data_IF_593351882764
#
_entry.id   IF_593351882764
#
_cell.length_a   1.000
_cell.length_b   1.000
_cell.length_c   1.000
_cell.angle_alpha   90.00
_cell.angle_beta   90.00
_cell.angle_gamma   90.00
#
_symmetry.space_group_name_H-M   'P 1'
#
loop_
_entity.id
_entity.type
_entity.pdbx_description
1 polymer ?
#
# COMPACT_ATOMS: atom_id res chain seq x y z
N UNK A 1 -16.95 -8.57 18.43
CA UNK A 1 -16.67 -7.81 19.16
C UNK A 1 -15.05 -7.28 19.67
N UNK A 2 -14.25 -8.71 20.63
CA UNK A 2 -13.18 -9.04 20.65
C UNK A 2 -12.35 -8.56 19.42
N UNK A 3 -12.59 -9.06 18.56
CA UNK A 3 -11.40 -8.70 17.24
C UNK A 3 -11.60 -6.91 17.04
N UNK A 4 -12.61 -6.34 16.97
CA UNK A 4 -12.39 -5.08 17.11
C UNK A 4 -12.07 -4.51 17.98
N UNK A 5 -11.58 -5.09 19.35
CA UNK A 5 -11.07 -4.47 20.48
C UNK A 5 -9.17 -4.42 20.30
N UNK A 6 -8.98 -5.80 19.79
CA UNK A 6 -7.58 -6.39 19.61
C UNK A 6 -7.15 -5.54 18.54
N UNK A 7 -7.73 -5.30 17.30
CA UNK A 7 -7.96 -4.33 16.34
C UNK A 7 -7.48 -3.15 16.64
N UNK A 8 -8.33 -1.98 17.36
CA UNK A 8 -7.72 -0.87 18.48
C UNK A 8 -6.31 -1.10 19.49
N UNK A 9 -6.31 -2.29 19.89
CA UNK A 9 -4.95 -2.45 20.71
C UNK A 9 -4.01 -2.36 19.54
N UNK A 10 -3.75 -3.06 18.85
CA UNK A 10 -3.00 -3.25 18.08
C UNK A 10 -2.12 -1.92 16.98
N UNK A 11 -3.14 -1.28 16.96
CA UNK A 11 -3.25 0.52 16.09
C UNK A 11 -2.26 1.23 17.35
N UNK A 12 -2.28 1.27 18.44
CA UNK A 12 -2.12 1.81 19.34
C UNK A 12 -1.18 1.48 19.66
N UNK A 13 -0.42 -0.07 19.73
CA UNK A 13 0.73 -0.46 20.13
C UNK A 13 1.84 -0.41 18.56
N UNK A 14 1.31 -0.08 17.48
CA UNK A 14 2.17 0.07 16.07
C UNK A 14 2.50 1.31 16.25
N UNK A 15 1.66 2.24 16.91
CA UNK A 15 1.98 3.76 16.40
C UNK A 15 3.29 3.64 17.55
N UNK A 16 3.24 3.65 19.07
CA UNK A 16 3.88 3.83 19.82
C UNK A 16 5.37 2.79 19.78
N UNK A 17 4.89 1.62 19.45
CA UNK A 17 6.37 1.44 18.88
C UNK A 17 7.07 1.27 18.03
N UNK A 18 6.54 2.19 16.82
CA UNK A 18 7.21 2.78 15.73
C UNK A 18 8.01 4.03 16.47
N UNK A 19 7.52 4.79 16.97
CA UNK A 19 8.18 5.43 18.15
C UNK A 19 9.64 5.17 18.43
N UNK A 20 9.05 4.01 19.64
CA UNK A 20 10.51 3.53 20.00
C UNK A 20 11.52 3.08 19.34
N UNK A 21 11.06 2.02 18.34
CA UNK A 21 12.24 1.15 17.29
C UNK A 21 12.57 2.14 16.31
N UNK A 22 12.33 3.73 16.04
CA UNK A 22 13.30 4.30 15.91
C UNK A 22 14.58 4.69 16.59
N UNK A 23 14.54 4.86 17.95
CA UNK A 23 15.33 5.04 18.66
C UNK A 23 16.55 3.86 18.73
N UNK A 24 15.91 2.72 18.32
CA UNK A 24 16.90 1.63 18.36
C UNK A 24 17.50 1.33 16.93
N UNK A 25 16.96 1.75 16.18
CA UNK A 25 17.68 1.31 14.69
C UNK A 25 19.10 2.38 15.00
N UNK A 26 20.00 1.45 14.56
CA UNK A 26 21.74 1.87 14.16
C UNK A 26 21.68 2.79 13.27
N UNK A 27 21.01 2.31 11.93
CA UNK A 27 21.15 3.29 10.49
C UNK A 27 19.90 3.75 10.41
N UNK A 28 19.77 4.60 10.51
CA UNK A 28 18.11 5.14 10.84
C UNK A 28 17.70 6.05 9.33
N UNK A 29 18.97 5.72 8.34
CA UNK A 29 18.91 6.27 6.80
C UNK A 29 17.86 5.47 6.03
N UNK A 30 16.91 5.33 5.58
CA UNK A 30 15.71 4.92 5.29
C UNK A 30 14.61 4.02 5.91
N UNK A 31 14.93 4.33 7.47
CA UNK A 31 13.77 3.39 8.11
C UNK A 31 12.34 3.93 7.46
N UNK A 32 12.43 5.64 7.76
CA UNK A 32 10.77 5.74 7.05
C UNK A 32 10.36 5.13 5.81
N UNK A 33 11.90 4.69 4.77
CA UNK A 33 10.78 4.63 3.41
C UNK A 33 10.62 2.97 3.58
N UNK A 34 11.18 2.36 4.47
CA UNK A 34 10.57 0.83 4.89
C UNK A 34 10.14 0.65 5.53
N UNK A 35 9.47 1.30 6.03
CA UNK A 35 7.89 1.79 7.08
C UNK A 35 6.94 1.67 6.47
N UNK A 36 6.94 2.88 5.15
CA UNK A 36 5.89 3.13 3.86
C UNK A 36 5.29 1.82 3.08
N UNK A 37 7.04 1.22 2.83
CA UNK A 37 6.93 0.16 1.71
C UNK A 37 5.99 -0.80 2.89
N UNK A 38 6.21 -1.37 4.14
CA UNK A 38 5.69 -2.23 5.07
C UNK A 38 4.47 -2.15 5.14
N UNK A 39 3.58 -0.81 5.10
CA UNK A 39 2.55 -0.21 5.04
C UNK A 39 1.65 -0.09 3.80
N UNK A 40 2.18 0.00 2.74
CA UNK A 40 1.81 -0.04 1.28
C UNK A 40 1.13 -1.20 1.07
N UNK A 41 2.33 -2.56 1.49
CA UNK A 41 2.45 -3.95 1.51
C UNK A 41 0.78 -4.51 2.05
N UNK A 42 0.98 -3.76 3.57
CA UNK A 42 -0.21 -3.89 4.74
C UNK A 42 -1.75 -3.83 3.71
N UNK A 43 -1.72 -2.13 3.21
CA UNK A 43 -2.74 -1.57 2.72
C UNK A 43 -3.66 -2.12 1.34
N UNK A 44 -2.36 -2.67 0.77
CA UNK A 44 -2.84 -3.52 -0.97
C UNK A 44 -3.90 -4.76 -0.06
N UNK A 45 -3.07 -5.69 0.83
CA UNK A 45 -3.71 -6.74 1.64
C UNK A 45 -4.84 -6.77 2.27
N UNK A 46 -5.38 -5.76 3.17
CA UNK A 46 -6.05 -5.04 3.91
C UNK A 46 -7.48 -4.92 3.67
N UNK A 47 -6.78 -3.65 2.59
CA UNK A 47 -8.10 -3.31 2.08
C UNK A 47 -8.40 -3.85 0.45
N UNK A 48 -8.29 -4.99 0.30
CA UNK A 48 -8.01 -5.35 -1.04
C UNK A 48 -9.93 -5.15 -1.62
N UNK A 49 -10.59 -5.62 -1.14
CA UNK A 49 -12.31 -5.30 -1.16
C UNK A 49 -12.32 -4.01 -1.41
N UNK A 50 -12.44 -3.38 -0.97
CA UNK A 50 -12.62 -1.91 -1.15
C UNK A 50 -11.62 -1.45 -2.35
N UNK A 51 -10.36 -1.70 -2.89
CA UNK A 51 -9.36 -1.34 -3.59
C UNK A 51 -10.22 -2.80 -5.19
N UNK A 52 -10.49 -3.44 -4.92
CA UNK A 52 -10.68 -4.21 -6.02
C UNK A 52 -12.57 -3.71 -6.52
N UNK A 53 -13.27 -3.27 -5.68
CA UNK A 53 -14.38 -2.57 -6.34
C UNK A 53 -14.42 -1.68 -6.55
N UNK A 54 -13.85 -0.59 -6.49
CA UNK A 54 -13.97 0.65 -6.78
C UNK A 54 -12.48 1.37 -8.12
N UNK A 55 -11.31 0.40 -7.68
CA UNK A 55 -10.53 1.46 -8.27
C UNK A 55 -9.79 0.15 -9.43
N UNK A 56 -10.55 -0.32 -9.81
CA UNK A 56 -10.09 -1.18 -11.11
C UNK A 56 -11.59 -1.82 -11.79
N UNK A 57 -11.67 -1.81 -13.04
CA UNK A 57 -12.31 -2.50 -13.67
C UNK A 57 -12.78 -4.21 -13.44
N UNK A 58 -13.99 -4.69 -14.18
CA UNK A 58 -14.00 -5.88 -13.48
C UNK A 58 -12.70 -6.97 -14.47
N UNK A 59 -12.65 -7.66 -14.11
CA UNK A 59 -11.82 -8.78 -14.38
C UNK A 59 -9.85 -8.22 -14.72
N UNK A 60 -9.63 -7.15 -13.73
CA UNK A 60 -8.61 -6.69 -14.33
C UNK A 60 -7.81 -7.01 -13.26
N UNK A 61 -6.24 -6.76 -13.25
CA UNK A 61 -5.67 -7.36 -12.16
C UNK A 61 -5.81 -6.77 -10.74
N UNK A 62 -6.21 -8.04 -9.82
CA UNK A 62 -6.55 -7.90 -8.39
C UNK A 62 -5.97 -7.44 -7.56
N UNK A 63 -6.22 -6.62 -6.38
CA UNK A 63 -5.21 -6.25 -5.25
C UNK A 63 -5.76 -7.27 -4.59
N UNK A 64 -4.29 -7.27 -3.44
CA UNK A 64 -4.81 -8.12 -2.44
C UNK A 64 -3.42 -9.34 -2.05
N UNK A 65 -2.65 -9.61 -3.43
CA UNK A 65 -1.58 -10.89 -3.72
C UNK A 65 -0.34 -10.32 -2.44
N UNK A 66 0.07 -11.50 -1.66
CA UNK A 66 0.66 -11.51 -0.63
C UNK A 66 1.96 -11.09 -1.06
N UNK A 67 2.48 -10.43 -0.17
CA UNK A 67 4.04 -9.53 -0.16
C UNK A 67 4.13 -8.75 -1.13
N UNK A 68 2.41 -8.15 -2.06
CA UNK A 68 2.59 -7.17 -3.01
C UNK A 68 2.64 -5.33 -2.52
N UNK A 69 3.60 -4.58 -3.18
CA UNK A 69 2.70 -3.19 -2.83
C UNK A 69 1.50 -3.25 -3.01
N UNK A 70 0.44 -2.03 -2.69
CA UNK A 70 -0.69 -0.98 -3.24
C UNK A 70 0.19 -0.79 -4.63
N UNK A 71 1.22 0.08 -4.16
CA UNK A 71 1.72 0.80 -5.25
C UNK A 71 1.84 0.40 -6.83
N UNK A 72 2.29 -1.23 -6.61
CA UNK A 72 2.88 -2.37 -7.29
C UNK A 72 0.96 -2.55 -8.32
N UNK A 73 0.42 -2.97 -7.47
CA UNK A 73 -1.07 -3.40 -8.12
C UNK A 73 -1.21 -2.14 -8.85
N UNK A 74 -1.57 -1.18 -8.72
CA UNK A 74 -2.03 -0.12 -8.80
C UNK A 74 -1.15 0.38 -10.11
N UNK A 75 0.27 0.19 -10.09
CA UNK A 75 0.79 0.26 -11.33
C UNK A 75 0.93 -0.52 -12.87
N UNK A 76 0.41 -2.09 -12.02
CA UNK A 76 0.14 -3.10 -13.14
C UNK A 76 -1.41 -2.60 -14.06
N UNK A 77 -2.52 -2.58 -12.99
CA UNK A 77 -3.67 -1.37 -13.74
C UNK A 77 -3.47 -0.53 -14.58
N UNK A 78 -2.53 0.35 -14.16
CA UNK A 78 -2.07 1.59 -15.28
C UNK A 78 -1.39 0.87 -16.03
N UNK A 79 -0.40 0.21 -15.96
CA UNK A 79 -0.17 -0.16 -17.67
C UNK A 79 -1.02 -0.53 -18.13
N UNK A 80 -2.27 -1.38 -17.76
CA UNK A 80 -2.89 -2.42 -18.30
C UNK A 80 -3.72 -1.43 -18.85
N UNK A 81 -3.92 0.00 -18.35
CA UNK A 81 -5.19 0.95 -18.72
C UNK A 81 -6.60 0.11 -18.19
N UNK A 82 -6.47 -0.07 -17.31
CA UNK A 82 -7.75 -0.94 -16.48
C UNK A 82 -8.23 -0.37 -14.84
N UNK A 83 -7.33 0.75 -14.62
CA UNK A 83 -7.79 1.59 -13.30
C UNK A 83 -9.60 2.48 -13.71
N UNK A 84 -9.66 2.73 -13.22
CA UNK A 84 -11.38 3.16 -13.12
C UNK A 84 -10.70 5.01 -12.63
N UNK A 85 -11.78 5.98 -13.14
CA UNK A 85 -11.67 7.37 -12.55
C UNK A 85 -10.99 7.37 -11.29
N UNK A 86 -11.57 6.56 -9.91
CA UNK A 86 -10.86 6.67 -8.67
C UNK A 86 -9.58 5.99 -8.43
N UNK A 87 -9.18 5.52 -9.42
CA UNK A 87 -7.81 4.84 -9.30
C UNK A 87 -7.05 5.57 -10.02
N UNK A 88 -7.24 6.01 -11.08
CA UNK A 88 -6.41 7.44 -11.47
C UNK A 88 -6.18 8.57 -11.29
N UNK A 89 -7.33 8.70 -10.38
CA UNK A 89 -7.11 9.89 -9.64
C UNK A 89 -6.36 9.77 -8.36
N UNK A 90 -6.15 8.74 -7.85
CA UNK A 90 -5.11 8.32 -6.42
C UNK A 90 -3.69 8.12 -7.43
N UNK A 91 -2.96 7.56 -8.64
CA UNK A 91 -1.94 7.66 -9.30
C UNK A 91 -1.84 8.77 -9.22
N UNK A 92 -2.41 9.94 -9.60
CA UNK A 92 -2.42 10.76 -10.27
C UNK A 92 -1.39 11.90 -9.00
N UNK A 93 -2.54 11.33 -7.87
CA UNK A 93 -1.94 12.29 -6.75
C UNK A 93 -0.53 11.81 -6.06
N UNK A 94 -0.44 10.68 -6.93
CA UNK A 94 0.90 9.75 -6.47
C UNK A 94 2.03 10.26 -7.17
N UNK A 95 1.52 10.50 -8.71
CA UNK A 95 2.98 11.04 -9.52
C UNK A 95 3.24 12.32 -9.47
N UNK A 96 2.19 13.23 -8.93
CA UNK A 96 2.79 14.60 -8.02
C UNK A 96 3.53 14.88 -7.20
N UNK A 97 3.80 13.48 -6.34
CA UNK A 97 4.78 13.66 -5.02
C UNK A 97 6.12 12.82 -5.96
N UNK A 98 5.87 11.82 -6.60
CA UNK A 98 6.62 11.10 -7.21
C UNK A 98 6.72 10.65 -8.41
N UNK A 99 7.22 10.88 -9.38
CA UNK A 99 6.42 11.02 -10.69
C UNK A 99 6.87 9.64 -11.25
N UNK A 100 5.65 9.11 -11.70
CA UNK A 100 5.77 7.34 -12.07
C UNK A 100 5.87 6.64 -10.89
N UNK A 101 5.37 6.85 -9.75
CA UNK A 101 5.84 6.05 -8.28
C UNK A 101 5.04 5.04 -8.81
N UNK A 102 3.93 4.57 -9.41
CA UNK A 102 3.08 3.58 -9.38
C UNK A 102 4.02 2.52 -10.49
N UNK A 103 4.11 3.12 -11.45
CA UNK A 103 4.96 2.70 -12.70
C UNK A 103 6.33 1.64 -12.31
N UNK A 104 6.75 2.42 -11.76
CA UNK A 104 8.66 2.13 -11.29
C UNK A 104 8.17 1.24 -10.29
N UNK A 105 7.06 1.28 -9.16
CA UNK A 105 6.97 0.38 -8.03
C UNK A 105 6.70 -1.22 -8.17
N UNK A 106 6.04 -1.53 -9.88
CA UNK A 106 5.46 -2.50 -10.53
C UNK A 106 6.77 -3.79 -10.31
N UNK A 107 6.05 -4.94 -9.06
CA UNK A 107 6.83 -6.04 -9.13
C UNK A 107 6.18 -7.10 -9.97
N UNK A 108 6.88 -7.39 -10.86
CA UNK A 108 6.64 -8.18 -11.87
C UNK A 108 6.67 -9.83 -10.94
N UNK A 109 7.58 -10.41 -10.03
CA UNK A 109 7.76 -11.71 -9.25
C UNK A 109 6.66 -11.71 -7.86
N UNK A 110 5.59 -10.69 -8.22
CA UNK A 110 4.65 -11.49 -7.12
C UNK A 110 3.30 -11.30 -7.77
#
# INVERSE_FOLDING_TARGET
>A
MLGLILFIIALILIFFLTIVNYWYVENKKGYFKSTARNLDIFANREFRAFWNSVFIEAGSYQFGKEGETLSSALGKNQRDGTLTKVGLTLVFALDKIDPNHCLISIDELV
#
